data_IF_672893613671
#
_entry.id   IF_672893613671
#
_cell.length_a   1.000
_cell.length_b   1.000
_cell.length_c   1.000
_cell.angle_alpha   90.00
_cell.angle_beta   90.00
_cell.angle_gamma   90.00
#
_symmetry.space_group_name_H-M   'P 1'
#
loop_
_entity.id
_entity.type
_entity.pdbx_description
1 polymer ?
#
# COMPACT_ATOMS: atom_id res chain seq x y z
N UNK A 1 -2.15 -6.05 4.59
CA UNK A 1 -4.39 -5.82 3.47
C UNK A 1 -4.99 -4.46 4.58
N UNK A 2 -5.25 -4.69 5.85
CA UNK A 2 -6.19 -3.73 6.32
C UNK A 2 -5.70 -2.29 6.13
N UNK A 3 -4.43 -2.72 6.37
CA UNK A 3 -3.97 -0.91 7.09
C UNK A 3 -3.47 -0.52 5.54
N UNK A 4 -3.32 -0.74 4.44
CA UNK A 4 -3.64 -0.41 3.15
C UNK A 4 -1.61 -0.10 2.90
N UNK A 5 -1.41 0.84 1.87
CA UNK A 5 -0.37 1.15 1.44
C UNK A 5 -0.64 2.91 2.29
N UNK A 6 1.06 3.06 3.07
CA UNK A 6 2.40 2.82 3.03
C UNK A 6 2.25 1.43 4.35
N UNK A 7 0.74 1.39 5.08
CA UNK A 7 1.76 0.60 6.44
C UNK A 7 2.69 -0.90 6.46
N UNK A 8 1.34 -1.73 5.10
CA UNK A 8 1.80 -2.77 4.91
C UNK A 8 3.42 -3.01 4.21
N UNK A 9 3.35 -2.05 3.78
CA UNK A 9 5.27 -1.23 3.15
C UNK A 9 6.03 -1.99 4.60
N UNK A 10 5.66 -0.79 5.08
CA UNK A 10 6.53 -0.10 6.60
C UNK A 10 7.04 -1.65 7.49
N UNK A 11 5.70 -2.48 7.37
CA UNK A 11 5.71 -3.73 8.20
C UNK A 11 6.54 -4.54 7.99
N UNK A 12 6.93 -4.60 6.15
CA UNK A 12 7.68 -5.73 5.70
C UNK A 12 9.05 -5.67 5.78
N UNK A 13 9.16 -4.22 5.66
CA UNK A 13 11.02 -3.50 5.66
C UNK A 13 11.11 -3.88 7.24
N UNK A 14 10.23 -3.18 8.45
CA UNK A 14 11.33 -3.56 9.73
C UNK A 14 11.19 -4.98 9.66
N UNK A 15 10.55 -6.02 9.26
CA UNK A 15 10.66 -7.55 9.63
C UNK A 15 11.36 -7.92 9.18
N UNK A 16 12.22 -7.18 8.02
CA UNK A 16 13.49 -7.70 6.80
C UNK A 16 14.44 -6.98 7.22
N UNK A 17 14.45 -5.83 8.00
CA UNK A 17 15.66 -4.96 8.98
C UNK A 17 15.94 -5.68 10.25
N UNK A 18 15.03 -6.32 10.73
CA UNK A 18 15.23 -6.98 12.16
C UNK A 18 15.51 -8.67 11.73
N UNK A 19 15.77 -9.26 10.66
CA UNK A 19 15.94 -10.13 10.00
C UNK A 19 15.19 -11.62 10.41
N UNK A 20 13.82 -11.01 10.18
CA UNK A 20 12.30 -11.99 11.13
C UNK A 20 12.29 -12.91 9.66
N UNK A 21 12.39 -11.87 8.71
CA UNK A 21 12.22 -12.95 7.44
C UNK A 21 12.71 -12.41 6.48
N UNK A 22 13.41 -13.69 5.13
CA UNK A 22 14.16 -13.50 4.51
C UNK A 22 13.73 -12.17 3.18
N UNK A 23 14.79 -11.59 2.33
CA UNK A 23 14.41 -10.71 0.58
C UNK A 23 13.64 -11.66 0.08
N UNK A 24 13.27 -13.31 0.12
CA UNK A 24 12.26 -13.28 -0.84
C UNK A 24 11.12 -13.07 -0.16
N UNK A 25 11.23 -13.35 0.62
CA UNK A 25 9.95 -13.45 1.77
C UNK A 25 9.05 -12.59 2.12
N UNK A 26 10.03 -11.25 2.05
CA UNK A 26 9.71 -9.97 1.84
C UNK A 26 9.03 -9.30 0.82
N UNK A 27 10.22 -9.78 -0.62
CA UNK A 27 9.44 -9.36 -1.80
C UNK A 27 7.92 -10.70 -2.23
N UNK A 28 7.45 -11.15 -1.74
CA UNK A 28 6.73 -12.05 -1.68
C UNK A 28 5.38 -11.77 -1.16
N UNK A 29 5.58 -11.23 0.19
CA UNK A 29 4.92 -10.32 1.49
C UNK A 29 4.21 -9.07 0.60
N UNK A 30 5.47 -8.32 -0.03
CA UNK A 30 4.89 -6.86 -0.75
C UNK A 30 3.97 -6.80 -1.71
N UNK A 31 4.19 -8.12 -2.71
CA UNK A 31 3.20 -8.09 -3.91
C UNK A 31 1.56 -8.41 -3.54
N UNK A 32 1.20 -8.55 -2.53
CA UNK A 32 -0.33 -8.42 -2.49
C UNK A 32 -0.32 -7.70 -1.18
N UNK A 33 0.58 -6.95 -0.52
CA UNK A 33 -0.26 -6.17 0.90
C UNK A 33 0.03 -4.94 0.15
N UNK A 34 -0.13 -4.59 -1.05
CA UNK A 34 0.36 -2.99 -1.10
C UNK A 34 -0.84 -2.90 -2.28
N UNK A 35 -2.42 -3.25 -1.38
CA UNK A 35 -3.41 -2.60 -1.94
C UNK A 35 -3.92 -1.29 -1.07
N UNK A 36 -5.08 -0.77 -1.59
CA UNK A 36 -5.46 0.25 -0.77
C UNK A 36 -6.29 -0.39 0.74
N UNK A 37 -6.31 0.63 1.73
CA UNK A 37 -6.53 -0.01 3.11
C UNK A 37 -8.35 0.23 3.40
N UNK A 38 -8.98 -0.52 3.96
CA UNK A 38 -10.56 -0.52 3.95
C UNK A 38 -10.62 1.22 4.14
N UNK A 39 -10.58 2.10 5.18
CA UNK A 39 -10.51 3.24 5.01
C UNK A 39 -10.47 4.47 4.08
N UNK A 40 -9.27 4.15 3.11
CA UNK A 40 -9.24 4.70 1.70
C UNK A 40 -10.46 4.51 0.72
N UNK A 41 -10.38 2.95 0.54
CA UNK A 41 -11.53 2.43 -0.34
C UNK A 41 -13.06 2.57 0.04
N UNK A 42 -13.42 2.35 1.06
CA UNK A 42 -14.57 1.98 1.40
C UNK A 42 -15.29 3.87 1.92
N UNK A 43 -14.83 4.74 2.53
CA UNK A 43 -14.56 5.67 2.81
C UNK A 43 -14.53 7.21 1.96
N UNK A 44 -13.37 7.41 1.53
CA UNK A 44 -12.53 7.98 0.48
C UNK A 44 -13.03 7.99 -0.70
N UNK A 45 -12.95 6.92 -1.65
CA UNK A 45 -13.60 6.38 -2.61
C UNK A 45 -15.05 6.72 -2.67
N UNK A 46 -15.43 5.35 -2.48
CA UNK A 46 -17.11 5.14 -2.33
C UNK A 46 -17.77 5.53 -1.98
N UNK A 47 -17.56 6.44 -0.33
CA UNK A 47 -18.44 7.45 0.00
C UNK A 47 -18.26 9.23 -0.31
N UNK A 48 -16.95 9.44 -0.10
CA UNK A 48 -16.60 10.59 -0.75
C UNK A 48 -16.48 11.11 -2.36
N UNK A 49 -16.22 9.95 -2.65
CA UNK A 49 -16.09 10.44 -4.50
C UNK A 49 -17.29 9.80 -5.18
N UNK A 50 -17.56 8.20 -5.16
CA UNK A 50 -18.34 7.72 -5.89
C UNK A 50 -19.89 7.80 -5.18
N UNK A 51 -20.05 8.14 -4.11
CA UNK A 51 -21.41 8.89 -3.16
C UNK A 51 -22.06 7.44 -3.11
N UNK A 52 -21.14 6.53 -3.01
CA UNK A 52 -22.07 5.13 -2.76
C UNK A 52 -21.38 4.01 -1.87
N UNK A 53 -21.36 3.86 -0.61
CA UNK A 53 -21.32 2.93 0.15
C UNK A 53 -21.13 1.60 -0.15
N UNK A 54 -22.10 1.17 -0.91
CA UNK A 54 -22.12 0.10 -1.18
C UNK A 54 -21.06 -0.27 -2.63
N UNK A 55 -20.81 0.78 -3.34
CA UNK A 55 -19.85 0.26 -4.27
C UNK A 55 -17.97 0.62 -3.58
N UNK A 56 -17.85 1.37 -2.22
CA UNK A 56 -16.86 0.83 -1.76
C UNK A 56 -16.82 -0.15 -1.39
N UNK A 57 -17.88 -0.41 -0.74
CA UNK A 57 -17.87 -2.18 -0.05
C UNK A 57 -17.36 -3.15 -1.46
N UNK A 58 -17.99 -2.94 -2.66
CA UNK A 58 -17.57 -3.90 -3.83
C UNK A 58 -16.15 -3.72 -4.13
N UNK A 59 -15.66 -1.96 -4.31
CA UNK A 59 -14.27 -2.09 -4.64
C UNK A 59 -13.10 -3.00 -3.63
N UNK A 60 -13.88 -2.29 -2.67
CA UNK A 60 -12.53 -2.98 -1.25
C UNK A 60 -12.69 -4.74 -1.62
N UNK A 61 -14.28 -5.45 -1.65
CA UNK A 61 -13.88 -6.94 -1.59
C UNK A 61 -13.66 -7.33 -2.83
N UNK A 62 -13.58 -7.29 -3.95
CA UNK A 62 -12.78 -7.43 -5.00
C UNK A 62 -10.74 -6.93 -4.98
N UNK A 63 -10.64 -5.79 -4.68
CA UNK A 63 -9.18 -5.54 -4.51
C UNK A 63 -8.74 -6.58 -3.56
N UNK A 64 -9.42 -6.89 -2.45
CA UNK A 64 -8.94 -7.65 -1.16
C UNK A 64 -9.40 -9.02 -1.67
N UNK A 65 -10.31 -9.62 -2.36
CA UNK A 65 -10.23 -10.87 -3.18
C UNK A 65 -8.74 -11.10 -4.19
N UNK A 66 -8.72 -10.15 -4.69
CA UNK A 66 -7.38 -10.00 -6.00
C UNK A 66 -5.96 -10.49 -5.54
N UNK A 67 -6.02 -9.90 -4.39
CA UNK A 67 -4.97 -9.68 -3.42
C UNK A 67 -4.62 -11.16 -2.49
N UNK A 68 -5.43 -11.77 -1.98
CA UNK A 68 -5.66 -13.04 -1.36
C UNK A 68 -5.48 -14.16 -2.70
N UNK A 69 -5.77 -14.27 -4.04
CA UNK A 69 -5.97 -15.09 -4.95
C UNK A 69 -4.37 -14.84 -5.77
N UNK A 70 -4.22 -13.74 -5.30
CA UNK A 70 -2.36 -13.75 -5.74
C UNK A 70 -1.50 -14.07 -4.77
N UNK A 71 -1.70 -14.00 -3.71
CA UNK A 71 -0.63 -14.32 -2.60
C UNK A 71 -1.53 -16.42 -2.49
N UNK A 72 -1.88 -16.46 -2.89
CA UNK A 72 -2.53 -18.18 -2.67
C UNK A 72 -1.52 -18.75 -4.36
N UNK A 73 -1.85 -17.90 -5.29
CA UNK A 73 -1.15 -18.57 -6.48
C UNK A 73 0.98 -18.01 -5.87
N UNK A 74 0.91 -17.36 -5.36
CA UNK A 74 2.20 -16.97 -5.32
C UNK A 74 3.12 -17.93 -4.16
N UNK A 75 1.62 -18.33 -3.35
CA UNK A 75 2.12 -19.85 -2.39
C UNK A 75 2.22 -21.09 -2.93
N UNK A 76 1.80 -21.13 -3.53
CA UNK A 76 1.86 -22.77 -4.51
C UNK A 76 3.27 -22.91 -5.26
N UNK A 77 3.64 -22.01 -6.06
CA UNK A 77 5.07 -21.22 -6.51
C UNK A 77 6.14 -21.79 -5.66
N UNK A 78 5.79 -21.29 -4.80
CA UNK A 78 6.85 -20.92 -3.78
C UNK A 78 7.50 -22.45 -2.41
N UNK A 79 7.27 -23.85 -3.58
CA UNK A 79 7.80 -24.81 -2.92
C UNK A 79 9.04 -25.51 -2.64
N UNK A 80 8.90 -25.48 -1.33
CA UNK A 80 10.70 -25.99 -0.70
C UNK A 80 11.23 -24.71 0.08
N UNK A 81 10.78 -23.94 0.58
CA UNK A 81 11.51 -23.01 0.97
C UNK A 81 10.82 -23.13 2.61
N UNK A 82 12.16 -23.33 3.30
CA UNK A 82 11.63 -23.36 4.73
C UNK A 82 11.40 -22.07 5.62
N UNK A 83 10.50 -22.07 6.39
CA UNK A 83 9.76 -20.52 6.49
C UNK A 83 10.99 -20.59 7.63
N UNK A 84 11.81 -19.30 8.09
CA UNK A 84 11.91 -19.10 9.03
C UNK A 84 11.08 -18.90 10.66
N UNK A 85 11.09 -19.99 11.30
CA UNK A 85 9.91 -19.58 12.48
C UNK A 85 10.78 -18.42 13.28
N UNK A 86 10.65 -17.46 12.85
CA UNK A 86 10.46 -15.90 14.19
C UNK A 86 9.87 -16.08 15.35
N UNK A 87 10.84 -16.07 16.35
CA UNK A 87 10.05 -16.32 17.62
C UNK A 87 9.56 -14.61 17.50
N UNK A 88 7.63 -13.83 16.90
CA UNK A 88 7.87 -12.82 17.88
C UNK A 88 8.65 -12.05 19.72
N UNK A 89 9.51 -11.37 19.22
CA UNK A 89 9.61 -10.98 20.55
C UNK A 89 8.85 -10.02 21.43
N UNK A 90 7.91 -10.38 21.95
CA UNK A 90 7.04 -9.27 22.61
C UNK A 90 8.09 -7.93 23.09
N UNK A 91 7.80 -6.85 22.82
CA UNK A 91 7.64 -5.88 23.24
C UNK A 91 7.83 -5.72 24.99
N UNK A 92 9.43 -5.13 25.03
CA UNK A 92 8.90 -5.43 26.60
C UNK A 92 8.79 -4.64 27.91
N UNK A 93 8.18 -3.28 26.97
CA UNK A 93 7.17 -2.03 27.45
C UNK A 93 6.36 -1.50 26.46
N UNK A 94 4.96 -1.52 26.98
CA UNK A 94 3.65 -1.93 26.17
C UNK A 94 4.22 0.00 25.71
N UNK A 95 4.43 0.75 26.52
CA UNK A 95 4.37 2.37 26.52
C UNK A 95 5.49 2.58 25.75
N UNK A 96 6.94 2.00 25.44
CA UNK A 96 7.16 2.73 24.50
C UNK A 96 7.02 1.86 23.01
N UNK A 97 6.26 0.54 22.73
CA UNK A 97 5.67 0.20 22.01
C UNK A 97 4.46 1.22 21.46
N UNK A 98 3.56 1.88 21.91
CA UNK A 98 3.10 2.60 21.82
C UNK A 98 3.43 4.27 21.01
N UNK A 99 4.38 4.48 21.97
CA UNK A 99 5.13 5.91 21.55
C UNK A 99 5.73 5.53 20.03
N UNK A 100 6.60 4.37 19.97
CA UNK A 100 7.05 4.10 18.73
C UNK A 100 5.74 4.17 17.25
N UNK A 101 4.83 3.39 18.04
CA UNK A 101 4.02 3.24 16.67
C UNK A 101 3.40 4.42 16.21
N UNK A 102 3.03 5.55 17.31
CA UNK A 102 2.56 6.62 17.00
C UNK A 102 3.59 7.93 16.52
N UNK A 103 4.69 7.49 16.64
CA UNK A 103 6.18 8.49 15.86
C UNK A 103 5.55 7.70 14.04
N UNK A 104 6.39 6.61 13.76
CA UNK A 104 5.96 5.60 12.97
C UNK A 104 4.69 6.35 11.90
N UNK A 105 3.88 6.26 12.93
CA UNK A 105 2.59 6.55 11.72
C UNK A 105 2.17 7.74 11.72
N UNK A 106 2.80 8.36 12.30
CA UNK A 106 3.05 10.27 11.86
C UNK A 106 3.84 10.42 10.90
N UNK A 107 5.58 9.60 10.89
CA UNK A 107 5.93 9.83 9.43
C UNK A 107 5.65 9.10 8.47
N UNK A 108 4.83 8.01 8.61
CA UNK A 108 4.45 7.81 7.17
C UNK A 108 3.23 8.75 6.55
N UNK A 109 2.42 9.34 7.56
CA UNK A 109 0.83 10.19 6.60
C UNK A 109 1.54 11.58 6.53
N UNK A 110 2.46 11.75 7.18
CA UNK A 110 3.86 13.01 6.69
C UNK A 110 4.31 12.81 5.50
N UNK A 111 4.99 11.46 5.32
CA UNK A 111 5.50 11.38 3.82
C UNK A 111 4.15 10.33 2.87
N UNK A 112 3.40 10.38 3.14
CA UNK A 112 2.26 10.23 1.94
C UNK A 112 1.57 11.17 1.65
N UNK A 113 1.52 12.13 2.77
CA UNK A 113 1.07 13.52 2.24
C UNK A 113 2.10 14.53 1.24
N UNK A 114 3.21 14.54 1.73
CA UNK A 114 4.08 14.93 0.74
C UNK A 114 4.25 14.32 -0.60
N UNK A 115 4.41 13.03 -0.94
CA UNK A 115 4.19 12.23 -1.99
C UNK A 115 2.91 12.80 -3.18
N UNK A 116 1.61 12.63 -1.95
CA UNK A 116 0.32 13.22 -3.01
C UNK A 116 0.65 14.95 -3.79
N UNK A 117 1.05 15.58 -2.55
CA UNK A 117 1.29 17.15 -2.67
C UNK A 117 2.36 16.90 -4.28
N UNK A 118 3.27 16.32 -4.39
CA UNK A 118 4.26 16.49 -5.48
C UNK A 118 3.96 16.22 -6.57
N UNK A 119 2.79 14.83 -6.49
CA UNK A 119 2.47 14.22 -7.45
C UNK A 119 1.02 15.05 -8.18
N UNK A 120 0.18 15.61 -7.21
CA UNK A 120 -0.59 16.39 -7.78
C UNK A 120 0.25 18.11 -8.43
N UNK A 121 1.19 18.43 -7.78
CA UNK A 121 1.81 19.88 -8.22
C UNK A 121 2.47 18.74 -9.89
N UNK A 122 3.15 18.16 -10.09
CA UNK A 122 3.81 17.19 -11.21
C UNK A 122 2.52 16.78 -12.28
N UNK A 123 1.19 16.72 -11.92
CA UNK A 123 0.36 16.26 -13.19
C UNK A 123 -0.48 17.86 -13.47
N UNK A 124 -0.02 18.70 -12.84
CA UNK A 124 -0.83 20.28 -12.92
C UNK A 124 -0.01 21.15 -13.86
N UNK A 125 1.27 20.89 -13.47
CA UNK A 125 2.38 21.23 -14.80
C UNK A 125 2.72 20.51 -15.67
N UNK A 126 2.43 19.34 -15.85
CA UNK A 126 2.38 18.63 -16.94
C UNK A 126 0.91 18.51 -17.87
N UNK A 127 0.34 18.89 -17.69
CA UNK A 127 -1.26 19.09 -18.21
C UNK A 127 -1.54 17.73 -18.24
N UNK A 128 -1.42 16.75 -17.56
CA UNK A 128 -1.93 15.34 -16.95
C UNK A 128 -3.03 15.04 -17.81
N UNK A 129 -3.80 14.52 -18.91
CA UNK A 129 -5.15 13.85 -19.12
C UNK A 129 -5.98 13.75 -17.96
N UNK A 130 -6.88 13.37 -17.45
CA UNK A 130 -7.25 13.23 -16.54
C UNK A 130 -7.87 11.63 -16.64
N UNK A 131 -7.74 10.88 -17.85
CA UNK A 131 -7.69 9.57 -17.70
C UNK A 131 -6.63 8.90 -17.28
N UNK A 132 -5.14 9.26 -17.61
CA UNK A 132 -4.14 9.19 -16.96
C UNK A 132 -3.49 9.39 -15.59
N UNK A 133 -4.20 10.73 -15.17
CA UNK A 133 -3.73 11.28 -13.67
C UNK A 133 -3.93 10.22 -12.76
N UNK A 134 -4.76 9.38 -12.70
CA UNK A 134 -5.31 7.67 -11.81
C UNK A 134 -3.88 6.96 -11.59
N UNK A 135 -3.01 6.87 -12.82
CA UNK A 135 -1.88 5.71 -12.73
C UNK A 135 -0.69 6.51 -12.60
N UNK A 136 -0.95 7.39 -12.27
CA UNK A 136 0.15 8.88 -11.52
C UNK A 136 0.34 8.76 -10.08
N UNK A 137 -0.82 9.46 -9.66
CA UNK A 137 -1.09 9.42 -8.21
C UNK A 137 -3.18 9.51 -8.33
N UNK A 138 -3.79 8.50 -7.45
CA UNK A 138 -4.48 7.55 -7.59
C UNK A 138 -5.69 8.72 -7.19
N UNK A 139 -5.52 9.20 -5.76
CA UNK A 139 -6.84 10.20 -5.15
C UNK A 139 -6.93 10.88 -6.09
N UNK A 140 -6.18 11.71 -6.30
CA UNK A 140 -6.37 13.20 -7.52
C UNK A 140 -7.08 12.96 -8.32
N UNK A 141 -6.46 11.44 -9.46
CA UNK A 141 -6.69 11.26 -10.22
C UNK A 141 -8.11 10.36 -10.20
N UNK A 142 -8.34 9.71 -9.43
CA UNK A 142 -9.90 9.06 -9.27
C UNK A 142 -10.81 10.31 -9.13
N UNK A 143 -10.77 11.26 -8.03
CA UNK A 143 -11.60 12.14 -7.92
C UNK A 143 -11.70 13.19 -9.58
N UNK A 144 -10.81 13.56 -10.21
CA UNK A 144 -10.61 14.14 -10.99
C UNK A 144 -11.49 13.56 -12.56
N UNK A 145 -10.99 12.35 -12.37
CA UNK A 145 -11.71 11.36 -13.70
C UNK A 145 -13.18 10.88 -13.06
N UNK A 146 -13.61 11.51 -11.89
CA UNK A 146 -14.96 10.91 -11.50
C UNK A 146 -15.76 10.71 -12.71
N UNK A 147 -16.89 9.64 -12.35
CA UNK A 147 -17.93 9.92 -13.72
C UNK A 147 -17.53 9.52 -14.93
N UNK A 148 -16.00 9.31 -15.28
CA UNK A 148 -15.53 8.65 -16.33
C UNK A 148 -15.52 7.72 -16.51
N UNK A 149 -14.74 6.82 -15.22
CA UNK A 149 -14.32 5.96 -14.84
C UNK A 149 -15.38 4.77 -14.31
N UNK A 150 -15.58 3.59 -15.18
CA UNK A 150 -15.90 2.19 -14.65
C UNK A 150 -15.73 1.76 -13.39
N UNK A 151 -16.46 1.14 -12.83
CA UNK A 151 -15.73 0.63 -11.17
C UNK A 151 -15.31 0.01 -11.12
N UNK A 152 -14.99 -1.13 -12.67
CA UNK A 152 -13.75 -2.54 -12.86
C UNK A 152 -12.62 -1.35 -13.11
N UNK A 153 -12.29 -0.34 -13.43
CA UNK A 153 -11.38 0.31 -13.93
C UNK A 153 -10.54 0.82 -12.78
N UNK A 154 -11.60 1.83 -11.80
CA UNK A 154 -11.32 2.26 -10.53
C UNK A 154 -10.63 0.68 -9.66
N UNK A 155 -11.30 0.03 -9.54
CA UNK A 155 -10.62 -1.56 -8.72
C UNK A 155 -9.26 -1.77 -9.45
N UNK A 156 -9.13 -1.47 -10.88
CA UNK A 156 -7.92 -2.32 -11.69
C UNK A 156 -6.81 -0.72 -10.83
N UNK A 157 -7.09 0.20 -10.84
CA UNK A 157 -6.33 1.68 -10.62
C UNK A 157 -6.37 1.48 -8.86
N UNK A 158 -7.39 1.31 -7.81
CA UNK A 158 -6.80 1.19 -6.40
C UNK A 158 -5.83 -0.09 -6.13
N UNK A 159 -6.11 -1.56 -7.02
CA UNK A 159 -4.91 -2.35 -7.09
C UNK A 159 -3.68 -2.08 -7.67
N UNK A 160 -3.27 -1.74 -8.32
CA UNK A 160 -2.12 -0.81 -8.98
C UNK A 160 -1.70 0.08 -7.81
N UNK A 161 -2.09 0.77 -7.21
CA UNK A 161 -1.89 1.67 -6.25
C UNK A 161 -1.44 3.45 -6.90
N UNK A 162 -1.41 3.50 -8.14
CA UNK A 162 -0.45 4.41 -9.12
C UNK A 162 0.84 4.47 -8.87
N UNK A 163 1.79 5.15 -9.43
CA UNK A 163 3.09 5.49 -9.38
C UNK A 163 3.90 6.17 -7.90
N UNK A 164 2.92 7.22 -7.82
CA UNK A 164 2.94 7.81 -6.28
C UNK A 164 3.17 6.54 -5.03
N UNK A 165 2.78 5.69 -5.14
CA UNK A 165 2.87 4.23 -3.92
C UNK A 165 3.99 3.96 -3.99
N UNK A 166 4.08 3.65 -5.36
CA UNK A 166 5.40 2.54 -6.03
C UNK A 166 6.52 3.24 -4.95
N UNK A 167 7.11 4.27 -5.33
CA UNK A 167 7.73 5.82 -5.15
C UNK A 167 8.12 6.05 -3.55
N UNK A 168 6.99 5.59 -3.31
CA UNK A 168 6.94 6.11 -1.72
C UNK A 168 7.43 4.60 -0.99
N UNK A 169 7.20 3.55 -1.43
CA UNK A 169 7.55 2.25 -0.94
C UNK A 169 9.28 1.93 -1.16
N UNK A 170 9.49 2.72 -2.45
CA UNK A 170 10.86 2.32 -2.84
C UNK A 170 12.57 2.99 -1.86
N UNK A 171 11.93 3.59 -0.65
CA UNK A 171 13.08 4.29 0.01
C UNK A 171 12.67 3.09 1.09
N UNK A 172 11.38 2.77 1.52
CA UNK A 172 11.73 1.23 2.40
C UNK A 172 12.18 0.14 2.07
N UNK A 173 11.96 0.08 0.74
CA UNK A 173 13.16 -0.83 0.00
C UNK A 173 14.74 -0.96 -0.06
N UNK A 174 15.11 -0.07 -0.01
CA UNK A 174 16.75 0.91 -0.07
C UNK A 174 17.27 0.62 1.02
N UNK A 175 16.46 1.64 1.82
CA UNK A 175 17.08 1.28 3.23
C UNK A 175 17.00 0.43 4.34
N UNK A 176 16.27 -0.45 3.58
CA UNK A 176 16.67 -1.99 4.36
C UNK A 176 17.47 -3.19 3.95
N UNK A 177 18.07 -2.30 2.96
CA UNK A 177 19.48 -3.43 2.53
C UNK A 177 20.67 -3.34 3.79
N UNK A 178 20.87 -4.45 4.01
CA UNK A 178 21.82 -4.71 5.21
C UNK A 178 22.91 -4.04 5.15
N UNK A 179 23.54 -2.94 5.64
CA UNK A 179 24.88 -1.92 5.33
C UNK A 179 25.83 -3.13 5.30
N UNK A 180 26.65 -3.45 4.28
CA UNK A 180 28.00 -4.49 4.49
C UNK A 180 28.97 -3.91 5.64
N UNK A 181 28.99 -4.77 6.19
CA UNK A 181 29.62 -4.82 7.37
C UNK A 181 31.28 -5.33 6.87
#
# INVERSE_FOLDING_TARGET
LIGGYPAGALLTASLYGDEKITRREACRIMRFNMSGGAGFIITAVGVGILKSKKAGLILFASVTAAAIICAAISGIFAHGENMTQSEFARPRNTADALNKSVEASLHSVLNLSAYIILFCAFQGILHISEILAPIIEITSGITNASGRLTLPQIAFLLAFGGFCVHLQILPCLLYTSPSPR
#
